data_IF_707186610703
#
_entry.id   IF_707186610703
#
_cell.length_a   1.000
_cell.length_b   1.000
_cell.length_c   1.000
_cell.angle_alpha   90.00
_cell.angle_beta   90.00
_cell.angle_gamma   90.00
#
_symmetry.space_group_name_H-M   'P 1'
#
loop_
_entity.id
_entity.type
_entity.pdbx_description
1 polymer ?
#
# COMPACT_ATOMS: atom_id res chain seq x y z
N UNK A 1 59.82 -39.98 16.10
CA UNK A 1 59.08 -39.12 15.63
C UNK A 1 57.50 -39.00 14.86
N UNK A 2 56.79 -38.73 15.75
CA UNK A 2 55.52 -39.07 15.95
C UNK A 2 54.84 -37.70 14.83
N UNK A 3 54.40 -37.94 13.45
CA UNK A 3 54.15 -36.99 12.60
C UNK A 3 52.27 -36.65 12.70
N UNK A 4 52.05 -36.05 13.09
CA UNK A 4 50.43 -35.32 13.16
C UNK A 4 50.43 -35.11 12.41
N UNK A 5 48.98 -35.38 11.40
CA UNK A 5 48.62 -34.73 10.85
C UNK A 5 47.25 -33.41 11.01
N UNK A 6 47.35 -32.36 11.05
CA UNK A 6 46.36 -31.34 11.12
C UNK A 6 45.36 -31.43 10.05
N UNK A 7 44.30 -31.80 10.42
CA UNK A 7 43.19 -31.76 9.72
C UNK A 7 42.23 -30.83 9.66
N UNK A 8 42.07 -29.89 8.65
CA UNK A 8 41.60 -27.98 8.75
C UNK A 8 40.19 -29.01 8.82
N UNK A 9 39.40 -28.20 9.44
CA UNK A 9 38.12 -28.41 9.15
C UNK A 9 37.90 -27.03 8.58
N UNK A 10 37.13 -26.87 6.86
CA UNK A 10 36.96 -25.17 6.41
C UNK A 10 35.37 -25.12 6.95
N UNK A 11 34.98 -24.40 8.01
CA UNK A 11 33.49 -23.72 8.11
C UNK A 11 33.10 -23.23 7.51
N UNK A 12 32.43 -23.97 6.30
CA UNK A 12 31.59 -22.95 5.10
C UNK A 12 30.61 -22.41 5.71
N UNK A 13 30.62 -20.89 5.99
CA UNK A 13 29.49 -19.80 6.83
C UNK A 13 28.39 -20.05 5.26
N UNK A 14 27.03 -20.96 5.78
CA UNK A 14 26.17 -20.73 4.69
C UNK A 14 25.85 -19.12 5.25
N UNK A 15 25.75 -18.46 4.67
CA UNK A 15 24.68 -17.29 4.73
C UNK A 15 23.70 -17.67 4.37
N UNK A 16 23.03 -17.79 5.52
CA UNK A 16 21.39 -17.72 5.89
C UNK A 16 20.68 -16.58 5.42
N UNK A 17 20.60 -16.53 4.50
CA UNK A 17 19.62 -15.43 3.56
C UNK A 17 18.05 -15.37 4.73
N UNK A 18 18.16 -15.01 5.78
CA UNK A 18 16.65 -14.71 6.21
C UNK A 18 15.87 -14.28 5.25
N UNK A 19 14.86 -15.54 5.09
CA UNK A 19 13.65 -14.35 3.97
C UNK A 19 13.19 -12.98 4.44
N UNK A 20 13.11 -12.08 3.73
CA UNK A 20 12.47 -11.26 3.62
C UNK A 20 11.20 -11.08 4.51
N UNK A 21 10.52 -10.36 4.93
CA UNK A 21 9.24 -10.40 5.65
C UNK A 21 8.60 -10.98 3.97
N UNK A 22 8.37 -11.74 3.88
CA UNK A 22 7.17 -11.63 2.62
C UNK A 22 6.02 -11.12 3.09
N UNK A 23 5.62 -10.28 2.09
CA UNK A 23 4.61 -9.10 2.20
C UNK A 23 3.28 -10.69 2.60
N UNK A 24 2.35 -10.65 3.80
CA UNK A 24 1.30 -11.31 4.12
C UNK A 24 0.30 -11.13 3.11
N UNK A 25 -0.03 -11.35 1.72
CA UNK A 25 -1.17 -11.50 0.79
C UNK A 25 -1.07 -12.20 -0.16
N UNK A 26 -1.69 -12.92 -0.88
CA UNK A 26 -2.29 -13.61 -2.02
C UNK A 26 -2.22 -12.69 -3.35
N UNK A 27 -1.32 -12.66 -3.89
CA UNK A 27 -1.70 -11.83 -5.37
C UNK A 27 -2.74 -12.85 -5.87
N UNK A 28 -3.92 -11.26 -5.76
CA UNK A 28 -5.31 -11.67 -5.95
C UNK A 28 -5.54 -11.51 -7.92
N UNK A 29 -4.59 -12.17 -8.57
CA UNK A 29 -4.59 -11.82 -10.38
C UNK A 29 -5.00 -13.66 -10.39
N UNK A 30 -6.10 -13.67 -11.54
CA UNK A 30 -6.43 -14.68 -12.09
C UNK A 30 -4.89 -15.10 -13.04
N UNK A 31 -4.21 -16.18 -13.01
CA UNK A 31 -3.37 -17.05 -13.24
C UNK A 31 -2.42 -16.84 -12.54
N UNK A 32 -2.69 -16.60 -11.25
CA UNK A 32 -1.22 -16.86 -9.99
C UNK A 32 -2.01 -18.57 -9.21
N UNK A 33 -2.04 -19.36 -10.18
CA UNK A 33 -2.79 -20.52 -10.18
C UNK A 33 -2.14 -21.19 -8.68
N UNK A 34 -0.66 -21.24 -8.37
CA UNK A 34 -0.25 -21.77 -6.84
C UNK A 34 -0.54 -21.15 -5.85
N UNK A 35 -0.95 -20.03 -6.19
CA UNK A 35 -0.93 -18.65 -4.76
C UNK A 35 0.67 -18.34 -4.04
N UNK A 36 1.60 -18.15 -4.80
CA UNK A 36 3.01 -17.73 -4.68
C UNK A 36 3.39 -16.31 -4.94
N UNK A 37 2.62 -15.52 -5.01
CA UNK A 37 2.12 -14.37 -5.26
C UNK A 37 3.00 -13.65 -6.48
N UNK A 38 3.42 -14.82 -7.36
CA UNK A 38 4.00 -14.57 -8.44
C UNK A 38 3.79 -15.13 -9.72
N UNK A 39 3.26 -14.79 -10.87
CA UNK A 39 2.65 -15.33 -12.39
C UNK A 39 3.79 -15.85 -12.64
N UNK A 40 3.97 -16.67 -13.25
CA UNK A 40 4.96 -17.30 -14.04
C UNK A 40 4.90 -19.01 -14.06
N UNK A 41 6.21 -19.84 -14.53
CA UNK A 41 6.37 -21.08 -15.22
C UNK A 41 5.66 -21.99 -14.50
N UNK A 42 5.57 -21.84 -13.04
CA UNK A 42 5.03 -22.63 -11.97
C UNK A 42 3.90 -22.76 -11.98
N UNK A 43 2.90 -21.51 -12.08
CA UNK A 43 1.39 -21.75 -12.60
C UNK A 43 1.12 -22.26 -13.65
N UNK A 44 1.51 -22.50 -14.64
CA UNK A 44 1.69 -23.30 -15.65
C UNK A 44 2.01 -24.84 -15.30
N UNK A 45 2.58 -24.98 -14.77
CA UNK A 45 3.14 -26.21 -14.01
C UNK A 45 2.16 -27.21 -13.20
N UNK A 46 1.33 -26.19 -12.11
CA UNK A 46 0.41 -26.35 -11.22
C UNK A 46 -1.26 -26.26 -11.86
N UNK A 47 -1.13 -25.69 -13.10
CA UNK A 47 -2.57 -26.01 -14.13
C UNK A 47 -2.45 -27.24 -14.46
N UNK A 48 -1.36 -27.80 -15.19
CA UNK A 48 -0.92 -28.96 -15.59
C UNK A 48 -1.29 -30.08 -14.38
N UNK A 49 -0.91 -29.95 -13.48
CA UNK A 49 -0.77 -30.52 -12.18
C UNK A 49 -2.87 -30.97 -11.91
N UNK A 50 -3.51 -29.77 -11.71
CA UNK A 50 -4.71 -30.07 -11.89
C UNK A 50 -5.46 -31.08 -13.03
N UNK A 51 -5.09 -30.63 -14.32
CA UNK A 51 -5.71 -31.86 -15.04
C UNK A 51 -5.47 -33.22 -14.78
N UNK A 52 -4.20 -33.44 -14.54
CA UNK A 52 -3.76 -35.28 -13.64
C UNK A 52 -4.49 -35.62 -12.21
N UNK A 53 -5.21 -34.38 -11.89
CA UNK A 53 -5.50 -34.94 -10.47
C UNK A 53 -4.10 -34.94 -9.21
N UNK A 54 -3.41 -34.14 -9.67
CA UNK A 54 -1.77 -34.26 -8.81
C UNK A 54 -1.96 -33.10 -7.71
N UNK A 55 -2.75 -32.44 -7.89
CA UNK A 55 -2.99 -30.88 -7.41
C UNK A 55 -4.86 -30.29 -6.76
N UNK A 56 -5.15 -29.70 -6.32
CA UNK A 56 -6.30 -29.68 -6.29
C UNK A 56 -6.55 -27.97 -6.81
N UNK A 57 -7.72 -28.39 -7.37
CA UNK A 57 -8.11 -26.40 -8.16
C UNK A 57 -8.20 -25.34 -7.12
N UNK A 58 -8.23 -24.33 -7.97
CA UNK A 58 -7.69 -23.33 -6.52
C UNK A 58 -8.30 -22.31 -7.54
N UNK A 59 -9.09 -20.87 -6.68
CA UNK A 59 -9.72 -20.04 -7.82
C UNK A 59 -9.02 -19.00 -8.57
N UNK A 60 -7.90 -18.92 -8.53
CA UNK A 60 -6.46 -18.24 -9.63
C UNK A 60 -6.15 -19.34 -10.23
N UNK A 61 -6.31 -20.69 -10.45
CA UNK A 61 -6.25 -21.47 -11.72
C UNK A 61 -6.86 -20.75 -13.07
N UNK A 62 -8.59 -20.49 -12.99
CA UNK A 62 -9.20 -19.99 -13.87
C UNK A 62 -8.59 -19.00 -14.22
N UNK A 63 -7.44 -18.84 -14.91
CA UNK A 63 -6.99 -17.90 -15.86
C UNK A 63 -7.46 -16.76 -16.44
N UNK A 64 -8.57 -17.39 -17.51
CA UNK A 64 -10.15 -16.38 -17.96
C UNK A 64 -10.32 -15.93 -17.21
N UNK A 65 -11.44 -16.77 -16.26
CA UNK A 65 -12.64 -16.29 -15.50
C UNK A 65 -13.74 -16.89 -16.15
N UNK A 66 -13.60 -17.66 -16.44
CA UNK A 66 -14.55 -18.25 -17.40
C UNK A 66 -15.52 -19.62 -16.40
N UNK A 67 -15.22 -19.78 -15.51
CA UNK A 67 -16.01 -20.98 -14.83
C UNK A 67 -15.17 -22.31 -14.83
N UNK A 68 -14.58 -22.47 -15.49
CA UNK A 68 -13.51 -23.77 -16.00
C UNK A 68 -11.85 -23.59 -16.35
N UNK A 69 -11.71 -24.70 -15.17
CA UNK A 69 -9.82 -24.95 -15.21
C UNK A 69 -9.80 -25.46 -17.04
N UNK A 70 -9.05 -25.43 -17.60
CA UNK A 70 -9.38 -25.66 -19.04
C UNK A 70 -7.84 -25.22 -19.68
N UNK A 71 -7.37 -26.01 -20.63
CA UNK A 71 -6.12 -25.52 -21.77
C UNK A 71 -5.95 -23.96 -22.02
N UNK A 72 -7.02 -23.47 -22.27
CA UNK A 72 -7.07 -22.17 -22.51
C UNK A 72 -6.48 -21.12 -21.02
N UNK A 73 -6.16 -21.51 -20.30
CA UNK A 73 -6.31 -20.72 -18.72
C UNK A 73 -4.36 -21.06 -19.14
N UNK A 74 -4.21 -22.14 -18.86
CA UNK A 74 -2.76 -22.16 -19.90
C UNK A 74 -1.91 -21.52 -20.55
N UNK A 75 -2.99 -20.91 -21.69
CA UNK A 75 -2.41 -19.76 -22.64
C UNK A 75 -2.75 -18.38 -22.13
N UNK A 76 -3.63 -18.47 -21.22
CA UNK A 76 -3.80 -16.62 -20.86
C UNK A 76 -2.55 -16.50 -19.93
N UNK A 77 -2.33 -17.58 -18.90
CA UNK A 77 -1.47 -17.53 -18.06
C UNK A 77 0.23 -16.94 -18.95
N UNK A 78 0.41 -17.72 -19.86
CA UNK A 78 1.60 -17.44 -20.80
C UNK A 78 1.43 -16.05 -21.42
N UNK A 79 0.81 -15.47 -21.46
CA UNK A 79 0.38 -13.96 -22.48
C UNK A 79 1.15 -13.48 -21.36
N UNK A 80 -0.15 -13.81 -19.85
CA UNK A 80 0.60 -13.11 -19.06
C UNK A 80 1.91 -12.86 -18.85
N UNK A 81 2.90 -14.00 -18.63
CA UNK A 81 4.02 -13.90 -17.92
C UNK A 81 4.47 -12.94 -19.39
N UNK A 82 4.64 -12.66 -20.27
CA UNK A 82 4.91 -12.20 -21.58
C UNK A 82 4.36 -11.02 -22.22
N UNK A 83 3.44 -10.40 -21.11
CA UNK A 83 2.91 -9.25 -20.98
C UNK A 83 2.60 -9.11 -22.65
N UNK A 84 1.38 -9.86 -23.39
CA UNK A 84 0.64 -10.23 -24.55
C UNK A 84 -0.88 -10.65 -24.02
N UNK A 85 -1.57 -10.45 -22.78
CA UNK A 85 -2.97 -11.10 -22.46
C UNK A 85 -3.72 -9.68 -23.19
N UNK A 86 -4.81 -9.93 -23.55
CA UNK A 86 -5.75 -9.20 -23.86
C UNK A 86 -6.93 -9.10 -22.89
N UNK A 87 -6.54 -9.49 -21.57
CA UNK A 87 -7.81 -9.23 -20.55
C UNK A 87 -6.89 -9.72 -19.76
N UNK A 88 -6.93 -8.94 -18.41
CA UNK A 88 -6.08 -9.75 -17.33
C UNK A 88 -7.87 -9.20 -16.11
N UNK A 89 -8.06 -10.33 -15.41
CA UNK A 89 -8.28 -10.46 -14.21
C UNK A 89 -8.16 -10.78 -13.03
N UNK A 90 -8.37 -9.47 -11.87
CA UNK A 90 -7.85 -9.44 -10.64
C UNK A 90 -8.88 -9.28 -9.57
N UNK A 91 -8.62 -9.49 -8.06
CA UNK A 91 -9.59 -9.14 -7.17
C UNK A 91 -8.98 -8.31 -6.49
N UNK A 92 -9.68 -7.00 -6.34
CA UNK A 92 -9.52 -5.86 -6.00
C UNK A 92 -9.67 -5.31 -4.55
N UNK A 93 -9.02 -4.20 -3.84
CA UNK A 93 -9.30 -4.45 -2.31
C UNK A 93 -10.30 -4.61 -1.65
N UNK A 94 -11.54 -4.71 -2.40
CA UNK A 94 -12.97 -4.39 -2.19
C UNK A 94 -13.57 -5.79 -2.34
N UNK A 95 -12.60 -6.88 -2.13
CA UNK A 95 -13.40 -8.28 -2.89
C UNK A 95 -14.21 -8.55 -4.10
N UNK A 96 -13.87 -7.86 -4.71
CA UNK A 96 -14.78 -7.71 -6.05
C UNK A 96 -13.73 -8.43 -7.63
N UNK A 97 -14.58 -9.09 -7.88
CA UNK A 97 -13.21 -9.51 -9.15
C UNK A 97 -13.72 -8.83 -10.55
N UNK A 98 -13.13 -8.01 -11.20
CA UNK A 98 -12.60 -7.02 -12.14
C UNK A 98 -11.57 -7.61 -13.34
N UNK A 99 -12.12 -7.31 -14.50
CA UNK A 99 -11.60 -8.13 -15.62
C UNK A 99 -11.39 -6.41 -16.45
N UNK A 100 -10.14 -6.35 -17.12
CA UNK A 100 -9.81 -5.14 -17.73
C UNK A 100 -9.23 -5.56 -19.11
N UNK A 101 -9.24 -4.67 -19.78
CA UNK A 101 -8.73 -4.78 -21.23
C UNK A 101 -7.47 -4.67 -21.24
N UNK A 102 -6.22 -5.03 -21.96
CA UNK A 102 -5.17 -5.07 -21.93
C UNK A 102 -4.44 -4.61 -23.83
N UNK A 103 -3.73 -3.70 -23.63
CA UNK A 103 -2.98 -2.87 -22.57
C UNK A 103 -3.83 -1.31 -22.58
N UNK A 104 -3.88 -1.02 -20.63
CA UNK A 104 -4.27 0.14 -20.10
C UNK A 104 -3.31 1.03 -20.44
N UNK A 105 -4.15 1.99 -21.55
CA UNK A 105 -3.62 3.13 -22.10
C UNK A 105 -4.35 4.60 -21.50
N UNK A 106 -5.72 4.46 -21.18
CA UNK A 106 -6.29 5.42 -20.60
C UNK A 106 -6.91 5.26 -19.51
N UNK A 107 -5.70 5.72 -18.06
CA UNK A 107 -6.69 5.25 -17.18
C UNK A 107 -6.89 6.91 -16.20
N UNK A 108 -8.00 7.03 -15.69
CA UNK A 108 -8.33 8.15 -15.01
C UNK A 108 -8.41 7.64 -12.94
N UNK A 109 -7.37 8.41 -12.68
CA UNK A 109 -6.87 7.91 -11.18
C UNK A 109 -7.65 8.74 -10.29
N UNK A 110 -9.10 8.31 -9.49
CA UNK A 110 -10.04 8.82 -8.54
C UNK A 110 -9.70 7.93 -7.10
N UNK A 111 -8.49 7.36 -7.02
CA UNK A 111 -7.89 7.08 -5.37
C UNK A 111 -7.11 8.45 -5.33
N UNK A 112 -7.16 9.00 -4.10
CA UNK A 112 -6.16 9.88 -3.59
C UNK A 112 -4.35 9.41 -3.68
N UNK A 113 -4.22 8.17 -3.31
CA UNK A 113 -2.96 7.77 -3.04
C UNK A 113 -2.55 6.71 -4.60
N UNK A 114 -3.05 6.79 -5.18
CA UNK A 114 -3.09 6.20 -6.73
C UNK A 114 -2.10 6.59 -7.43
N UNK A 115 -2.00 8.03 -7.23
CA UNK A 115 -1.03 9.08 -8.42
C UNK A 115 0.47 8.69 -7.36
N UNK A 116 0.64 8.32 -6.47
CA UNK A 116 2.12 8.14 -5.84
C UNK A 116 2.82 6.69 -6.03
N UNK A 117 1.63 5.42 -6.66
CA UNK A 117 1.79 4.39 -7.35
C UNK A 117 2.10 4.49 -8.60
N UNK A 118 1.56 5.34 -9.48
CA UNK A 118 1.57 5.60 -10.61
C UNK A 118 3.11 6.19 -10.89
N UNK A 119 3.29 7.16 -9.74
CA UNK A 119 5.12 7.76 -10.01
C UNK A 119 6.30 7.03 -9.82
N UNK A 120 6.03 5.42 -9.01
CA UNK A 120 6.25 5.02 -8.47
C UNK A 120 6.87 3.66 -9.56
N UNK A 121 5.76 3.50 -10.46
CA UNK A 121 5.45 2.66 -11.58
C UNK A 121 6.08 3.21 -13.61
N UNK A 122 6.52 4.88 -12.62
CA UNK A 122 6.25 5.54 -14.23
C UNK A 122 5.72 5.12 -15.40
N UNK A 123 4.47 4.73 -15.09
CA UNK A 123 3.17 4.90 -15.52
C UNK A 123 2.49 6.07 -15.88
N UNK A 124 2.83 7.45 -15.76
CA UNK A 124 2.24 8.53 -15.91
C UNK A 124 1.37 8.64 -16.91
N UNK A 125 1.94 8.31 -18.63
CA UNK A 125 2.09 8.32 -19.83
C UNK A 125 0.10 7.80 -20.05
N UNK A 126 0.22 6.95 -18.86
CA UNK A 126 -1.21 6.28 -19.14
C UNK A 126 -2.29 6.76 -18.44
N UNK A 127 -1.87 7.87 -17.81
CA UNK A 127 -3.20 8.79 -17.22
C UNK A 127 -3.84 9.71 -17.85
N UNK A 128 -5.06 10.06 -17.99
CA UNK A 128 -5.74 10.79 -18.63
C UNK A 128 -6.52 12.33 -17.86
N UNK A 129 -6.83 11.55 -16.60
CA UNK A 129 -7.55 12.28 -15.81
C UNK A 129 -6.79 12.24 -14.09
N UNK A 130 -7.14 13.32 -13.11
CA UNK A 130 -6.54 13.13 -12.05
C UNK A 130 -7.84 13.74 -10.81
N UNK A 131 -8.17 13.42 -9.74
CA UNK A 131 -9.41 13.90 -9.02
C UNK A 131 -8.30 14.73 -7.89
N UNK A 132 -9.35 15.38 -7.18
CA UNK A 132 -8.95 16.40 -5.80
C UNK A 132 -7.61 17.40 -6.74
N UNK A 133 -6.58 17.20 -5.32
CA UNK A 133 -5.86 18.25 -5.01
C UNK A 133 -4.13 17.92 -5.78
N UNK A 134 -4.32 16.73 -6.62
CA UNK A 134 -3.31 16.38 -7.56
C UNK A 134 -3.05 17.93 -8.10
N UNK A 135 -3.81 18.15 -8.88
CA UNK A 135 -3.59 19.22 -9.92
C UNK A 135 -3.12 20.65 -9.67
N UNK A 136 -3.11 20.56 -8.07
CA UNK A 136 -2.60 22.12 -7.07
C UNK A 136 -1.27 21.74 -6.69
N UNK A 137 -0.16 20.78 -6.91
CA UNK A 137 0.62 19.93 -6.39
C UNK A 137 1.51 19.86 -7.12
N UNK A 138 1.98 21.02 -8.06
CA UNK A 138 3.00 20.71 -9.07
C UNK A 138 4.40 20.48 -9.25
N UNK A 139 4.58 20.59 -7.19
CA UNK A 139 6.17 20.42 -7.57
C UNK A 139 6.29 18.56 -7.03
N UNK A 140 5.21 17.95 -6.08
CA UNK A 140 4.99 16.59 -6.04
C UNK A 140 4.48 15.99 -7.13
N UNK A 141 3.54 16.43 -7.89
CA UNK A 141 2.91 15.40 -8.85
C UNK A 141 3.34 16.73 -10.30
N UNK A 142 4.91 16.95 -10.77
CA UNK A 142 4.80 17.35 -11.81
C UNK A 142 4.45 17.15 -13.28
N UNK A 143 3.97 16.03 -13.69
CA UNK A 143 3.64 15.66 -14.77
C UNK A 143 1.89 15.64 -14.51
N UNK A 144 1.61 14.79 -13.50
CA UNK A 144 -0.28 14.69 -13.06
C UNK A 144 -0.62 15.81 -12.89
N UNK A 145 -0.71 16.43 -12.50
CA UNK A 145 -0.93 17.99 -11.89
C UNK A 145 -1.29 18.83 -12.96
N UNK A 146 -0.90 18.43 -14.31
CA UNK A 146 -1.23 19.30 -15.78
C UNK A 146 -2.40 18.49 -16.33
N UNK A 147 -3.20 17.56 -15.58
CA UNK A 147 -4.18 16.37 -16.30
C UNK A 147 -5.69 17.52 -16.14
N UNK A 148 -6.46 17.00 -16.86
CA UNK A 148 -7.74 17.76 -15.86
C UNK A 148 -8.47 16.88 -14.92
N UNK A 149 -8.27 17.91 -13.91
CA UNK A 149 -9.08 17.85 -12.75
C UNK A 149 -10.84 17.02 -13.16
N UNK A 150 -11.08 15.99 -13.19
CA UNK A 150 -12.25 14.55 -12.94
C UNK A 150 -13.23 14.90 -11.79
N UNK A 151 -12.48 15.69 -10.62
CA UNK A 151 -13.15 15.49 -9.33
C UNK A 151 -13.33 14.00 -8.81
N UNK A 152 -14.16 13.69 -7.33
CA UNK A 152 -13.87 12.29 -7.33
C UNK A 152 -15.87 11.76 -7.62
N UNK A 153 -16.47 12.40 -8.36
CA UNK A 153 -18.10 12.12 -8.53
C UNK A 153 -17.73 12.41 -9.64
N UNK A 154 -17.86 13.72 -10.79
CA UNK A 154 -17.87 14.18 -11.93
C UNK A 154 -17.74 12.87 -13.27
N UNK A 155 -18.72 11.61 -12.95
CA UNK A 155 -18.61 10.57 -13.84
C UNK A 155 -18.83 11.41 -15.52
N UNK A 156 -19.72 12.26 -15.94
CA UNK A 156 -19.40 13.45 -17.56
C UNK A 156 -17.86 13.46 -17.10
N UNK A 157 -17.29 14.60 -16.46
CA UNK A 157 -16.36 14.41 -16.83
C UNK A 157 -14.94 13.42 -16.91
N UNK A 158 -15.20 12.40 -16.33
CA UNK A 158 -14.56 10.66 -16.60
C UNK A 158 -14.86 10.31 -18.13
N UNK A 159 -16.33 10.60 -18.45
CA UNK A 159 -16.64 9.65 -19.69
C UNK A 159 -16.06 10.66 -20.79
N UNK A 160 -16.04 11.78 -20.79
CA UNK A 160 -15.38 12.65 -21.75
C UNK A 160 -14.01 12.27 -22.06
N UNK A 161 -13.11 11.75 -21.04
CA UNK A 161 -11.91 11.11 -21.20
C UNK A 161 -11.49 10.07 -21.89
N UNK A 162 -12.73 9.42 -22.53
CA UNK A 162 -12.45 8.11 -23.12
C UNK A 162 -11.53 7.09 -22.23
N UNK A 163 -11.69 6.62 -20.90
CA UNK A 163 -11.03 6.46 -20.13
C UNK A 163 -11.35 4.48 -20.80
N UNK A 164 -10.44 3.55 -20.67
CA UNK A 164 -10.29 2.13 -20.56
C UNK A 164 -10.41 2.24 -18.79
N UNK A 165 -10.12 2.28 -18.26
CA UNK A 165 -9.99 2.36 -16.60
C UNK A 165 -10.01 3.25 -15.72
N UNK A 166 -10.95 3.16 -14.48
CA UNK A 166 -11.15 3.81 -13.78
C UNK A 166 -10.52 3.51 -12.43
N UNK A 167 -9.36 3.91 -11.71
CA UNK A 167 -8.70 3.44 -10.35
C UNK A 167 -9.43 4.10 -8.94
N UNK A 168 -9.90 3.30 -8.43
CA UNK A 168 -10.95 4.12 -7.53
C UNK A 168 -10.25 3.62 -5.85
N UNK A 169 -10.48 4.28 -4.60
CA UNK A 169 -10.63 4.35 -3.48
C UNK A 169 -11.78 2.79 -3.20
N UNK A 170 -11.35 2.09 -2.73
CA UNK A 170 -12.17 0.75 -1.93
C UNK A 170 -13.39 1.19 -1.91
N UNK A 171 -13.76 2.11 -1.47
CA UNK A 171 -15.20 2.09 -0.40
C UNK A 171 -15.68 3.13 -1.53
N UNK A 172 -15.69 3.11 -2.70
CA UNK A 172 -16.52 4.25 -3.80
C UNK A 172 -16.35 3.19 -5.06
N UNK A 173 -15.79 2.32 -5.16
CA UNK A 173 -15.31 1.35 -6.38
C UNK A 173 -16.82 0.51 -6.91
N UNK A 174 -17.74 -0.25 -5.91
CA UNK A 174 -18.87 -0.41 -6.43
C UNK A 174 -19.68 0.97 -6.94
N UNK A 175 -19.94 1.55 -6.45
CA UNK A 175 -20.77 2.62 -6.66
C UNK A 175 -20.30 3.45 -8.36
N UNK A 176 -18.84 3.38 -8.21
CA UNK A 176 -18.32 4.06 -9.69
C UNK A 176 -19.02 2.90 -10.63
N UNK A 177 -18.35 1.82 -10.54
CA UNK A 177 -18.83 0.46 -11.30
C UNK A 177 -19.85 0.94 -11.85
N UNK A 178 -21.20 0.91 -10.94
CA UNK A 178 -22.44 1.25 -11.41
C UNK A 178 -23.19 2.41 -12.73
N UNK A 179 -22.04 3.99 -11.93
CA UNK A 179 -22.34 4.87 -13.18
C UNK A 179 -21.15 5.15 -13.80
N UNK A 180 -20.55 4.18 -14.23
CA UNK A 180 -19.55 4.18 -15.54
C UNK A 180 -19.70 2.30 -16.32
N UNK A 181 -20.92 2.60 -17.00
CA UNK A 181 -21.16 1.01 -17.36
C UNK A 181 -20.17 1.15 -18.71
N UNK A 182 -19.48 -0.12 -18.61
CA UNK A 182 -18.71 -0.90 -19.95
C UNK A 182 -17.43 0.01 -19.21
N UNK A 183 -16.76 0.34 -18.43
CA UNK A 183 -15.49 0.71 -17.84
C UNK A 183 -14.99 -0.06 -16.60
N UNK A 184 -14.13 -0.67 -16.94
CA UNK A 184 -13.89 -1.34 -15.65
C UNK A 184 -13.53 -0.33 -14.62
N UNK A 185 -13.87 -0.72 -13.45
CA UNK A 185 -13.31 0.27 -11.97
C UNK A 185 -12.81 -0.73 -10.87
N UNK A 186 -11.29 -0.29 -10.52
CA UNK A 186 -10.78 -1.51 -10.02
C UNK A 186 -10.36 -0.25 -8.56
N UNK A 187 -11.19 -1.03 -7.13
CA UNK A 187 -10.80 -0.59 -6.26
C UNK A 187 -9.55 -0.85 -5.29
N UNK A 188 -8.56 0.10 -4.69
CA UNK A 188 -7.43 0.28 -4.01
C UNK A 188 -7.77 0.61 -2.42
N UNK A 189 -6.94 -0.31 -1.64
CA UNK A 189 -6.70 0.42 -0.55
C UNK A 189 -5.15 0.85 -0.21
N UNK A 190 -4.33 2.15 -0.67
CA UNK A 190 -3.13 2.46 -0.99
C UNK A 190 -2.43 3.51 -0.03
N UNK A 191 -2.87 3.14 0.93
CA UNK A 191 -2.57 3.66 2.30
C UNK A 191 -2.25 3.26 3.46
N UNK A 192 -2.85 1.89 3.58
CA UNK A 192 -2.56 1.12 4.88
C UNK A 192 -1.67 0.38 3.85
N UNK A 193 -0.48 0.39 5.30
CA UNK A 193 0.47 -0.81 4.87
C UNK A 193 0.23 -2.09 4.28
N UNK A 194 -0.52 -2.73 5.03
CA UNK A 194 -0.84 -3.88 4.39
C UNK A 194 -1.38 -4.43 3.22
N UNK A 195 -2.07 -3.20 2.90
CA UNK A 195 -2.94 -3.49 1.49
C UNK A 195 -1.73 -2.94 0.55
N UNK A 196 -1.18 -2.50 1.19
CA UNK A 196 -0.03 -1.00 -0.22
C UNK A 196 0.77 -2.29 -1.44
N UNK A 197 1.59 -2.94 -0.74
CA UNK A 197 2.56 -3.96 -1.52
C UNK A 197 1.48 -4.87 -2.30
N UNK A 198 0.46 -5.36 -2.27
CA UNK A 198 -0.50 -6.02 -2.53
C UNK A 198 -0.76 -4.95 -4.05
N UNK A 199 -1.33 -3.84 -3.93
CA UNK A 199 -2.04 -2.85 -4.87
C UNK A 199 -0.82 -2.40 -5.62
N UNK A 200 0.31 -2.18 -4.89
CA UNK A 200 1.67 -1.73 -5.76
C UNK A 200 1.90 -2.55 -6.99
N UNK A 201 1.83 -4.11 -6.62
CA UNK A 201 2.22 -4.97 -7.62
C UNK A 201 1.19 -5.28 -8.63
N UNK A 202 0.00 -5.54 -7.98
CA UNK A 202 -1.26 -5.69 -9.13
C UNK A 202 -1.47 -4.45 -10.01
N UNK A 203 -1.26 -2.98 -9.12
CA UNK A 203 -1.13 -2.27 -10.17
C UNK A 203 -0.24 -2.21 -11.41
N UNK A 204 1.39 -2.68 -11.17
CA UNK A 204 2.47 -3.16 -11.96
C UNK A 204 1.81 -4.36 -13.11
N UNK A 205 1.03 -5.53 -12.80
CA UNK A 205 0.48 -6.09 -13.68
C UNK A 205 -0.78 -5.19 -14.75
N UNK A 206 -1.15 -4.32 -13.94
CA UNK A 206 -2.53 -3.43 -14.67
C UNK A 206 -1.31 -2.47 -16.09
N UNK A 207 -0.45 -2.04 -15.73
CA UNK A 207 -0.37 -0.99 -16.33
C UNK A 207 1.46 -1.16 -17.21
N UNK A 208 1.46 -2.72 -17.17
CA UNK A 208 2.65 -3.68 -17.44
C UNK A 208 4.11 -3.07 -17.40
N UNK A 209 3.98 -3.05 -15.72
CA UNK A 209 5.20 -2.08 -14.98
C UNK A 209 5.71 -2.88 -13.98
N UNK A 210 5.44 -4.44 -14.33
CA UNK A 210 5.89 -5.32 -13.11
C UNK A 210 7.56 -5.51 -12.46
N UNK A 211 8.54 -5.09 -13.76
CA UNK A 211 9.86 -4.66 -13.16
C UNK A 211 9.90 -3.46 -12.36
N UNK A 212 9.44 -2.56 -12.74
CA UNK A 212 9.24 -1.20 -11.64
C UNK A 212 8.52 -1.81 -10.29
N UNK A 213 7.18 -2.46 -10.14
CA UNK A 213 6.86 -2.73 -9.19
C UNK A 213 7.64 -3.66 -8.24
N UNK A 214 8.40 -4.67 -8.83
CA UNK A 214 9.72 -5.23 -8.07
C UNK A 214 10.23 -4.91 -7.45
N UNK A 215 11.02 -4.01 -8.48
CA UNK A 215 12.12 -2.71 -8.07
C UNK A 215 11.81 -2.19 -6.30
N UNK A 216 10.68 -1.26 -6.61
CA UNK A 216 10.24 -0.87 -5.35
C UNK A 216 10.05 -1.67 -4.33
N UNK A 217 9.45 -2.40 -4.01
CA UNK A 217 9.28 -3.37 -3.17
C UNK A 217 10.31 -4.15 -2.63
N UNK A 218 10.59 -4.56 -3.24
CA UNK A 218 12.19 -5.36 -2.65
C UNK A 218 13.10 -4.61 -3.12
N UNK A 219 13.78 -3.82 -3.37
CA UNK A 219 14.96 -2.85 -3.42
C UNK A 219 15.22 -1.79 -2.00
N UNK A 220 13.71 -0.92 -2.19
CA UNK A 220 13.15 -0.48 -1.70
C UNK A 220 12.60 -0.54 0.03
N UNK A 221 10.99 -0.37 -0.56
CA UNK A 221 10.04 -0.83 0.46
C UNK A 221 10.54 -2.17 2.01
N UNK A 222 10.73 -3.30 1.03
CA UNK A 222 10.98 -4.14 1.86
C UNK A 222 12.42 -4.24 3.01
N UNK A 223 13.30 -4.06 2.26
CA UNK A 223 14.34 -3.50 2.63
C UNK A 223 14.53 -1.94 3.54
N UNK A 224 13.74 -1.33 3.72
CA UNK A 224 13.72 -0.60 4.77
C UNK A 224 12.24 -1.01 6.25
N UNK A 225 12.00 -1.44 5.68
CA UNK A 225 10.31 -1.91 6.61
C UNK A 225 11.30 -3.54 7.72
N UNK A 226 12.15 -4.48 6.69
CA UNK A 226 13.07 -5.40 7.40
C UNK A 226 13.68 -4.57 8.24
N UNK A 227 14.38 -3.25 8.03
CA UNK A 227 15.75 -3.19 8.50
C UNK A 227 14.96 -2.59 9.96
N UNK A 228 13.65 -1.96 9.66
CA UNK A 228 12.80 -1.04 11.21
C UNK A 228 12.62 -2.49 12.26
N UNK A 229 11.92 -3.23 11.48
CA UNK A 229 11.39 -4.64 12.06
C UNK A 229 12.53 -5.22 12.79
N UNK A 230 13.59 -5.28 11.86
CA UNK A 230 14.73 -5.88 12.67
C UNK A 230 15.22 -5.44 13.79
N UNK A 231 15.33 -4.12 14.40
CA UNK A 231 15.27 -3.78 15.31
C UNK A 231 14.47 -3.61 16.59
N UNK A 232 12.81 -3.38 15.91
CA UNK A 232 11.72 -3.69 16.94
C UNK A 232 11.31 -4.37 17.32
N UNK A 233 11.27 -6.01 16.78
CA UNK A 233 10.97 -6.89 16.77
C UNK A 233 10.96 -8.06 17.94
N UNK A 234 12.41 -7.85 18.58
CA UNK A 234 13.11 -7.70 19.77
C UNK A 234 12.63 -7.10 21.12
N UNK A 235 11.69 -6.22 20.98
CA UNK A 235 10.98 -4.91 22.04
C UNK A 235 10.15 -6.03 22.59
N UNK A 236 9.94 -6.01 24.26
CA UNK A 236 9.30 -6.30 24.92
C UNK A 236 8.11 -5.53 24.82
N UNK A 237 6.40 -5.30 25.74
CA UNK A 237 5.27 -4.60 25.06
C UNK A 237 6.03 -3.18 26.59
N UNK A 238 7.08 -3.55 27.34
CA UNK A 238 7.24 -2.26 28.05
C UNK A 238 8.45 -1.26 27.38
N UNK A 239 8.84 -2.28 26.63
CA UNK A 239 10.23 -1.53 26.00
C UNK A 239 9.78 -0.47 24.91
N UNK A 240 8.45 -1.30 24.24
CA UNK A 240 7.94 0.03 23.05
C UNK A 240 7.43 0.83 23.74
N UNK A 241 7.53 2.46 23.33
CA UNK A 241 7.44 3.97 23.76
C UNK A 241 5.50 3.84 23.46
N UNK A 242 4.68 4.60 24.36
CA UNK A 242 3.52 4.53 24.24
C UNK A 242 3.33 6.00 23.30
N UNK A 243 2.56 5.75 22.49
CA UNK A 243 2.46 6.52 20.93
C UNK A 243 1.41 7.72 21.21
N UNK A 244 1.17 8.53 20.72
CA UNK A 244 -0.20 9.22 20.67
C UNK A 244 -0.06 9.80 19.25
N UNK A 245 -0.23 9.52 18.04
CA UNK A 245 -0.46 10.21 16.74
C UNK A 245 -1.55 10.98 16.39
N UNK A 246 -1.93 12.52 16.30
CA UNK A 246 -2.75 13.16 15.94
C UNK A 246 -3.34 12.74 14.44
N UNK A 247 -4.17 12.66 13.76
CA UNK A 247 -4.05 12.61 12.22
C UNK A 247 -4.59 13.55 11.63
N UNK A 248 -4.57 14.98 12.37
CA UNK A 248 -4.81 15.97 11.85
C UNK A 248 -6.27 16.44 11.35
N UNK A 249 -7.03 15.26 11.47
CA UNK A 249 -8.65 15.36 11.49
C UNK A 249 -9.28 16.12 12.93
N UNK A 250 -10.11 16.52 13.30
CA UNK A 250 -10.71 17.32 14.33
C UNK A 250 -9.51 17.89 15.25
N UNK A 251 -9.74 18.09 16.28
CA UNK A 251 -8.80 18.46 17.12
C UNK A 251 -8.03 17.72 17.74
N UNK A 252 -8.19 16.50 17.95
CA UNK A 252 -8.10 15.45 18.48
C UNK A 252 -7.90 14.06 17.95
N UNK A 253 -8.55 14.05 16.70
CA UNK A 253 -8.65 12.70 15.41
C UNK A 253 -7.38 11.97 15.63
N UNK A 254 -7.52 10.97 16.13
CA UNK A 254 -6.18 9.62 16.51
C UNK A 254 -6.68 8.59 15.60
N UNK A 255 -5.89 7.75 15.37
CA UNK A 255 -5.65 6.28 14.52
C UNK A 255 -6.39 5.11 16.08
N UNK A 256 -7.53 4.45 15.39
CA UNK A 256 -7.92 3.35 16.32
C UNK A 256 -7.28 2.09 15.46
N UNK A 257 -7.14 1.00 15.83
CA UNK A 257 -6.92 -0.31 15.62
C UNK A 257 -6.68 -0.51 13.94
N UNK A 258 -7.87 0.08 13.33
CA UNK A 258 -8.21 -0.25 11.60
C UNK A 258 -7.47 0.78 10.53
N UNK A 259 -7.05 1.87 11.65
CA UNK A 259 -6.23 2.70 10.68
C UNK A 259 -4.17 2.57 10.28
N UNK A 260 -4.13 3.18 9.09
CA UNK A 260 -3.04 2.81 8.31
C UNK A 260 -1.57 3.28 9.73
N UNK A 261 -2.13 4.74 9.90
CA UNK A 261 -1.46 5.36 11.20
C UNK A 261 -0.82 4.18 12.24
N UNK A 262 -2.00 3.40 12.86
CA UNK A 262 -1.91 2.47 13.63
C UNK A 262 -0.82 1.38 13.12
N UNK A 263 -0.69 0.94 12.03
CA UNK A 263 0.39 -0.23 11.51
C UNK A 263 1.47 0.34 11.77
N UNK A 264 1.45 1.32 10.79
CA UNK A 264 2.82 2.40 11.03
C UNK A 264 3.40 2.47 12.37
N UNK A 265 3.17 2.80 13.66
CA UNK A 265 3.30 2.61 14.91
C UNK A 265 3.89 1.84 15.58
N UNK A 266 3.32 0.12 15.04
CA UNK A 266 3.53 -0.78 15.67
C UNK A 266 4.85 -1.26 15.01
N UNK A 267 4.63 -1.27 13.37
CA UNK A 267 6.14 -1.25 12.43
C UNK A 267 7.39 -0.43 12.93
N UNK A 268 6.86 0.51 13.40
CA UNK A 268 8.13 1.65 14.38
C UNK A 268 8.57 1.35 15.52
N UNK A 269 7.77 -0.15 16.07
CA UNK A 269 8.55 -0.63 17.46
C UNK A 269 7.42 0.07 18.39
N UNK A 270 6.42 1.33 18.47
CA UNK A 270 5.64 2.16 18.91
C UNK A 270 4.46 1.31 19.47
N UNK A 271 3.81 1.62 20.86
CA UNK A 271 2.37 1.30 21.21
C UNK A 271 1.50 2.21 20.92
N UNK A 272 0.62 1.94 20.04
CA UNK A 272 -0.25 3.01 19.95
C UNK A 272 -1.28 2.97 21.10
N UNK A 273 -1.41 4.27 21.63
CA UNK A 273 -1.98 4.30 23.00
C UNK A 273 -3.83 4.30 22.57
N UNK A 274 -4.16 4.40 21.47
CA UNK A 274 -5.73 3.89 21.19
C UNK A 274 -6.00 3.03 20.32
N UNK A 275 -5.02 1.79 20.24
CA UNK A 275 -4.75 1.05 19.53
C UNK A 275 -6.14 -0.70 20.19
N UNK A 276 -7.17 -0.11 21.58
CA UNK A 276 -8.27 -0.65 21.67
C UNK A 276 -9.85 -0.03 20.84
N UNK A 277 -9.48 0.90 20.36
CA UNK A 277 -10.05 1.69 19.48
C UNK A 277 -10.51 0.94 18.04
N UNK A 278 -11.81 0.00 17.53
CA UNK A 278 -11.89 -0.85 16.59
C UNK A 278 -11.80 0.17 15.14
N UNK A 279 -12.24 1.23 15.58
CA UNK A 279 -12.44 1.83 14.27
C UNK A 279 -11.18 2.53 13.56
N UNK A 280 -11.20 3.15 12.25
CA UNK A 280 -10.05 3.51 11.85
C UNK A 280 -9.75 4.47 12.29
N UNK A 281 -9.69 5.86 11.60
CA UNK A 281 -9.53 7.73 12.89
C UNK A 281 -10.83 8.12 13.28
N UNK A 282 -10.89 8.03 14.62
CA UNK A 282 -10.99 8.50 15.41
C UNK A 282 -11.17 9.80 16.67
N UNK A 283 -12.46 10.70 16.95
CA UNK A 283 -12.11 11.63 17.97
C UNK A 283 -12.15 11.21 19.01
N UNK A 284 -10.98 11.71 20.16
CA UNK A 284 -10.81 11.20 21.78
C UNK A 284 -11.02 12.46 21.94
N UNK A 285 -11.48 12.49 23.48
CA UNK A 285 -11.44 13.12 24.77
C UNK A 285 -9.90 13.54 25.19
N UNK A 286 -9.58 14.88 25.28
CA UNK A 286 -8.23 14.78 25.53
C UNK A 286 -7.93 14.36 26.99
N UNK A 287 -9.26 14.18 27.84
CA UNK A 287 -8.47 13.43 29.08
C UNK A 287 -8.48 12.45 29.02
N UNK A 288 -8.56 11.24 28.26
CA UNK A 288 -8.16 9.90 27.85
C UNK A 288 -6.95 10.02 27.37
N UNK A 289 -6.23 11.13 26.60
CA UNK A 289 -4.76 11.53 26.61
C UNK A 289 -4.02 11.73 27.56
N UNK A 290 -4.15 12.03 28.25
CA UNK A 290 -3.53 12.63 30.13
C UNK A 290 -3.84 11.14 30.38
N UNK A 291 -4.67 10.74 30.57
CA UNK A 291 -4.99 9.31 31.30
C UNK A 291 -4.11 8.01 30.72
N UNK A 292 -3.54 8.10 29.67
CA UNK A 292 -2.56 6.93 28.89
C UNK A 292 -1.52 7.33 29.05
N UNK A 293 -1.18 8.90 29.02
CA UNK A 293 -0.20 9.56 29.25
C UNK A 293 1.63 9.25 28.45
N UNK A 294 1.33 9.32 27.10
CA UNK A 294 2.12 9.05 25.75
C UNK A 294 3.27 9.36 26.20
N UNK A 295 4.61 9.02 26.23
CA UNK A 295 5.86 9.05 25.90
C UNK A 295 6.33 9.60 24.44
N UNK A 296 5.53 9.41 23.45
CA UNK A 296 5.88 10.08 21.76
C UNK A 296 4.33 10.78 21.61
N UNK A 297 4.59 12.13 20.99
CA UNK A 297 3.26 12.56 20.48
C UNK A 297 3.65 12.78 18.97
N UNK A 298 2.99 12.28 18.02
CA UNK A 298 3.27 12.99 16.73
C UNK A 298 1.94 13.63 16.11
N UNK A 299 1.80 14.92 15.45
CA UNK A 299 0.80 15.35 14.92
C UNK A 299 1.23 16.10 13.51
N UNK A 300 0.19 14.92 12.35
CA UNK A 300 0.07 14.82 11.22
C UNK A 300 -0.07 16.15 10.57
N UNK A 301 0.18 17.04 9.25
CA UNK A 301 0.13 18.08 9.31
C UNK A 301 -0.08 17.97 7.43
N UNK A 302 -1.67 18.34 7.33
CA UNK A 302 -1.79 18.30 5.89
C UNK A 302 -0.96 19.37 5.04
N UNK A 303 -0.45 18.91 3.76
CA UNK A 303 0.49 20.23 2.74
C UNK A 303 -0.63 21.19 2.85
N UNK A 304 -1.79 21.22 2.81
CA UNK A 304 -2.91 21.88 2.71
C UNK A 304 -3.07 23.48 4.03
N UNK A 305 -2.07 23.38 4.95
CA UNK A 305 -1.98 23.81 6.28
C UNK A 305 -0.52 24.49 5.74
N UNK A 306 0.30 24.54 5.05
CA UNK A 306 1.53 25.15 4.71
C UNK A 306 2.85 23.74 5.13
N UNK A 307 2.41 22.92 4.94
CA UNK A 307 3.60 21.90 5.53
C UNK A 307 3.93 21.17 3.61
N UNK A 308 4.92 20.38 4.01
CA UNK A 308 5.64 19.99 2.28
C UNK A 308 6.01 20.44 1.53
N UNK A 309 6.09 19.34 0.29
CA UNK A 309 7.22 19.62 -0.44
C UNK A 309 7.78 21.04 -0.87
N UNK A 310 6.43 21.74 -1.64
CA UNK A 310 5.74 23.07 -1.78
C UNK A 310 6.68 24.29 -1.01
N UNK A 311 7.27 24.21 -0.07
CA UNK A 311 7.63 25.52 0.83
C UNK A 311 8.64 25.27 1.94
N UNK A 312 9.80 26.29 1.68
CA UNK A 312 10.96 25.90 2.77
C UNK A 312 10.46 26.90 3.99
N UNK A 313 9.31 27.45 4.15
CA UNK A 313 9.09 27.93 5.11
C UNK A 313 8.47 27.37 6.40
N UNK A 314 9.31 26.91 7.50
CA UNK A 314 9.03 26.08 8.63
C UNK A 314 7.89 26.55 9.47
N UNK A 315 8.05 27.97 9.10
CA UNK A 315 6.64 28.39 10.04
C UNK A 315 5.60 27.79 10.69
N UNK A 316 4.89 27.94 9.48
CA UNK A 316 3.79 26.87 10.10
C UNK A 316 4.12 25.90 10.96
N UNK A 317 4.63 25.09 10.67
CA UNK A 317 5.27 23.59 11.60
C UNK A 317 5.99 23.98 12.76
N UNK A 318 6.08 25.22 12.72
CA UNK A 318 6.93 25.68 14.27
C UNK A 318 5.61 26.09 15.11
N UNK A 319 4.87 26.68 14.92
CA UNK A 319 3.38 26.90 15.02
C UNK A 319 2.16 25.63 15.53
N UNK A 320 2.30 24.97 14.66
CA UNK A 320 1.74 23.99 15.20
C UNK A 320 2.51 23.13 16.26
N UNK A 321 3.55 22.82 16.49
CA UNK A 321 4.51 22.10 17.49
C UNK A 321 4.42 23.35 18.65
N UNK A 322 4.46 24.66 18.87
CA UNK A 322 4.04 25.36 19.44
C UNK A 322 2.52 25.14 20.44
N UNK A 323 1.23 25.25 20.05
CA UNK A 323 0.10 24.83 19.40
C UNK A 323 0.27 23.78 20.54
N UNK A 324 0.84 22.37 19.97
CA UNK A 324 0.93 21.41 20.99
C UNK A 324 1.47 21.40 22.16
N UNK A 325 2.54 22.38 22.37
CA UNK A 325 3.31 22.17 23.51
C UNK A 325 3.01 23.05 24.43
N UNK A 326 1.89 24.17 24.09
CA UNK A 326 1.24 24.93 24.88
C UNK A 326 -0.54 24.57 25.11
N UNK A 327 -0.93 23.32 24.98
CA UNK A 327 -2.43 23.04 25.15
C UNK A 327 -2.00 22.32 26.71
N UNK A 328 -2.87 23.31 27.76
CA UNK A 328 -3.10 22.89 29.43
C UNK A 328 -2.70 21.59 29.87
N UNK A 329 -4.50 21.10 29.07
CA UNK A 329 -4.78 19.94 29.23
C UNK A 329 -3.45 18.88 29.55
N UNK A 330 -2.53 19.21 28.30
CA UNK A 330 -1.26 17.94 27.72
C UNK A 330 -0.25 17.92 28.41
N UNK A 331 -0.39 19.54 29.49
CA UNK A 331 1.28 19.46 30.13
C UNK A 331 1.66 18.89 31.18
N UNK A 332 0.88 18.08 31.37
CA UNK A 332 1.33 16.66 32.62
C UNK A 332 1.72 15.75 31.99
N UNK A 333 1.26 15.93 30.59
CA UNK A 333 1.93 14.54 29.40
C UNK A 333 3.41 14.28 29.62
N UNK A 334 3.93 12.66 29.85
CA UNK A 334 5.38 12.42 29.30
C UNK A 334 6.16 12.85 28.38
N UNK A 335 5.35 13.22 27.47
CA UNK A 335 5.83 13.45 25.97
C UNK A 335 6.02 15.12 25.83
N UNK A 336 5.28 15.73 26.04
CA UNK A 336 5.40 17.15 26.77
C UNK A 336 6.60 17.55 27.57
N UNK A 337 6.11 17.03 28.54
CA UNK A 337 7.32 17.59 29.64
C UNK A 337 8.63 17.44 29.04
N UNK A 338 9.03 15.97 28.72
CA UNK A 338 10.23 15.22 27.67
C UNK A 338 10.28 15.98 26.60
N UNK A 339 9.57 17.00 25.98
CA UNK A 339 9.84 17.42 24.47
C UNK A 339 9.54 16.77 23.71
N UNK A 340 9.46 15.28 23.64
CA UNK A 340 8.61 14.22 22.80
C UNK A 340 7.78 14.65 21.67
N UNK A 341 7.92 15.36 21.39
CA UNK A 341 6.65 16.15 20.32
C UNK A 341 7.11 16.52 18.65
N UNK A 342 6.55 15.98 18.21
CA UNK A 342 7.03 16.07 16.58
C UNK A 342 5.79 15.98 15.84
N UNK A 343 6.09 16.98 14.72
CA UNK A 343 5.23 17.51 13.58
C UNK A 343 5.94 17.43 12.11
#
# INVERSE_FOLDING_TARGET
MKSSVVIGITLSLLLLTLPAVASDYTLGIYGNANEDDTIDMRDLTYVKLIFFGERPETELADAKYDGEINPLDFVQIKLVIVGKEKELTLVDSADRIVTLKKPVERAVLVNPYAPDVTQILRAEDKIVGVAGSIVKDDVYYPELSKLPNVGYKDYEAMLNLNPDLVVAQVLSAEQKSEKLPGIPVVGYTLYNPKYLSEGIIQLGYVFDKKDEAKHYLNDFHDKYTDLITAQTKGLSEEEKPKVYAESGRGTYGTFGAKAGGHQLIEIAGGRNIFADIAEGMVDVDPEAVVERNPDIIIKYIYSSKGAGYNSDDISPLKAAWGEMMNRSELAECSAVKNRMVYV
#
